data_IF_367290372767
#
_entry.id   IF_367290372767
#
_cell.length_a   1.000
_cell.length_b   1.000
_cell.length_c   1.000
_cell.angle_alpha   90.00
_cell.angle_beta   90.00
_cell.angle_gamma   90.00
#
_symmetry.space_group_name_H-M   'P 1'
#
loop_
_entity.id
_entity.type
_entity.pdbx_description
1 polymer ?
#
# COMPACT_ATOMS: atom_id res chain seq x y z
N UNK A 1 18.62 -32.48 4.13
CA UNK A 1 18.66 -31.86 2.83
C UNK A 1 17.76 -30.39 3.11
N UNK A 2 19.09 -29.86 2.29
CA UNK A 2 18.67 -28.35 2.89
C UNK A 2 17.46 -27.85 1.76
N UNK A 3 16.35 -27.19 1.85
CA UNK A 3 15.44 -27.27 1.51
C UNK A 3 15.51 -25.36 1.27
N UNK A 4 16.08 -25.05 0.03
CA UNK A 4 16.03 -23.50 -0.36
C UNK A 4 14.75 -22.79 -0.89
N UNK A 5 14.46 -21.95 -0.23
CA UNK A 5 12.98 -21.34 -0.76
C UNK A 5 13.48 -21.55 -2.17
N UNK A 6 12.70 -21.89 -3.41
CA UNK A 6 12.55 -21.62 -4.44
C UNK A 6 12.68 -19.86 -4.65
N UNK A 7 13.56 -19.80 -5.93
CA UNK A 7 13.14 -17.53 -6.34
C UNK A 7 11.27 -17.98 -6.43
N UNK A 8 10.94 -18.89 -7.20
CA UNK A 8 9.92 -18.61 -7.55
C UNK A 8 8.39 -18.05 -6.04
N UNK A 9 9.10 -18.88 -5.19
CA UNK A 9 8.05 -18.93 -3.71
C UNK A 9 9.00 -17.48 -3.41
N UNK A 10 10.04 -16.95 -3.11
CA UNK A 10 9.83 -15.52 -2.92
C UNK A 10 9.37 -14.56 -4.08
N UNK A 11 9.34 -14.70 -4.71
CA UNK A 11 8.61 -13.71 -5.49
C UNK A 11 7.30 -13.26 -5.61
N UNK A 12 6.55 -15.03 -5.17
CA UNK A 12 5.21 -14.92 -4.43
C UNK A 12 4.66 -14.11 -3.32
N UNK A 13 5.73 -14.37 -2.38
CA UNK A 13 5.66 -13.12 -1.33
C UNK A 13 5.70 -11.17 -0.99
N UNK A 14 4.27 -11.17 -1.25
CA UNK A 14 3.98 -9.92 -1.43
C UNK A 14 5.26 -9.20 -0.16
N UNK A 15 5.33 -7.55 -0.83
CA UNK A 15 6.28 -6.99 0.02
C UNK A 15 5.27 -5.89 0.24
N UNK A 16 5.12 -5.53 1.55
CA UNK A 16 4.55 -4.59 1.97
C UNK A 16 5.11 -3.23 1.80
N UNK A 17 4.93 -2.42 0.98
CA UNK A 17 5.20 -0.98 1.26
C UNK A 17 5.05 -0.44 1.99
N UNK A 18 3.37 -0.15 1.96
CA UNK A 18 2.73 0.60 3.15
C UNK A 18 1.88 0.59 3.58
N UNK A 19 1.43 0.47 4.74
CA UNK A 19 0.04 0.28 5.60
C UNK A 19 -0.61 0.93 6.93
N UNK A 20 -1.62 1.33 5.87
CA UNK A 20 -2.30 2.33 7.61
C UNK A 20 -3.69 1.79 7.89
N UNK A 21 -4.52 2.19 8.54
CA UNK A 21 -5.41 1.94 9.19
C UNK A 21 -6.47 3.23 9.72
N UNK A 22 -7.60 3.08 9.57
CA UNK A 22 -8.56 3.75 10.00
C UNK A 22 -9.39 3.01 11.16
N UNK A 23 -9.28 3.53 12.41
CA UNK A 23 -10.08 2.67 13.17
C UNK A 23 -11.63 3.25 13.31
N UNK A 24 -11.83 4.30 13.30
CA UNK A 24 -13.28 4.89 13.58
C UNK A 24 -14.20 4.47 12.41
N UNK A 25 -13.28 3.87 11.32
CA UNK A 25 -13.96 3.33 9.80
C UNK A 25 -13.86 1.92 9.48
N UNK A 26 -13.25 0.98 10.48
CA UNK A 26 -12.62 -0.10 9.93
C UNK A 26 -12.20 -0.32 8.87
N UNK A 27 -11.14 0.18 8.61
CA UNK A 27 -10.59 0.08 7.09
C UNK A 27 -9.39 0.08 7.12
N UNK A 28 -8.98 -0.41 6.77
CA UNK A 28 -7.69 -0.89 6.19
C UNK A 28 -6.75 -0.45 5.25
N UNK A 29 -5.90 0.06 4.72
CA UNK A 29 -5.23 -0.16 3.46
C UNK A 29 -3.38 -0.59 3.51
N UNK A 30 -3.51 -1.20 2.19
CA UNK A 30 -2.44 -1.69 2.02
C UNK A 30 -1.68 -1.53 0.74
N UNK A 31 -0.44 -0.99 0.67
CA UNK A 31 0.29 -1.43 -0.28
C UNK A 31 1.00 -2.31 -0.40
N UNK A 32 0.83 -3.23 -1.74
CA UNK A 32 2.19 -3.98 -1.44
C UNK A 32 2.84 -4.27 -2.92
N UNK A 33 4.30 -5.10 -2.83
CA UNK A 33 4.59 -4.96 -4.18
C UNK A 33 4.55 -6.35 -4.34
N UNK A 34 4.53 -7.00 -5.52
CA UNK A 34 5.01 -8.83 -6.00
C UNK A 34 5.40 -8.56 -7.25
N UNK A 35 6.34 -9.50 -7.34
CA UNK A 35 6.69 -9.48 -9.21
C UNK A 35 7.10 -8.56 -9.51
N UNK A 36 7.55 -7.18 -9.13
CA UNK A 36 7.19 -5.81 -9.71
C UNK A 36 5.89 -4.78 -9.60
N UNK A 37 4.82 -5.59 -9.46
CA UNK A 37 3.68 -4.97 -10.16
C UNK A 37 2.92 -4.44 -8.21
N UNK A 38 2.60 -3.79 -8.35
CA UNK A 38 2.41 -2.77 -7.18
C UNK A 38 0.55 -2.77 -7.13
N UNK A 39 0.03 -3.62 -5.69
CA UNK A 39 -1.38 -3.01 -5.57
C UNK A 39 -2.26 -2.68 -4.52
N UNK A 40 -2.85 -2.20 -4.37
CA UNK A 40 -3.27 -1.38 -3.29
C UNK A 40 -4.75 -1.81 -3.01
N UNK A 41 -4.52 -2.74 -1.35
CA UNK A 41 -5.97 -3.21 -1.28
C UNK A 41 -6.68 -2.45 0.30
N UNK A 42 -7.93 -2.37 0.15
CA UNK A 42 -8.70 -1.71 0.88
C UNK A 42 -9.72 -2.94 1.79
N UNK A 43 -9.58 -2.89 2.65
CA UNK A 43 -10.55 -3.89 3.24
C UNK A 43 -10.69 -3.04 4.28
N UNK A 44 -12.37 -3.12 5.07
CA UNK A 44 -13.42 -2.97 5.49
C UNK A 44 -13.19 -3.96 6.71
N UNK A 45 -12.76 -4.07 7.54
CA UNK A 45 -13.18 -5.40 9.03
C UNK A 45 -14.20 -5.37 9.25
N UNK A 46 -15.13 -4.67 9.41
CA UNK A 46 -16.80 -4.37 9.99
C UNK A 46 -17.50 -5.39 9.36
N UNK A 47 -17.63 -5.41 7.74
CA UNK A 47 -18.25 -5.27 6.42
C UNK A 47 -17.50 -7.05 5.90
N UNK A 48 -16.33 -7.25 6.38
CA UNK A 48 -15.48 -7.79 5.47
C UNK A 48 -15.30 -7.50 4.14
N UNK A 49 -15.33 -6.32 3.65
CA UNK A 49 -14.89 -6.52 2.11
C UNK A 49 -14.00 -5.75 1.28
N UNK A 50 -13.27 -6.31 0.73
CA UNK A 50 -12.31 -5.65 0.30
C UNK A 50 -11.99 -5.39 -1.21
N UNK A 51 -11.52 -4.42 -1.72
CA UNK A 51 -11.15 -4.35 -3.00
C UNK A 51 -9.24 -4.68 -3.14
N UNK A 52 -9.02 -4.74 -4.48
CA UNK A 52 -7.53 -4.55 -4.87
C UNK A 52 -7.39 -4.36 -5.98
N UNK A 53 -6.47 -3.07 -5.94
CA UNK A 53 -6.57 -2.49 -7.60
C UNK A 53 -5.15 -2.77 -7.77
N UNK A 54 -4.30 -2.16 -9.08
CA UNK A 54 -3.29 -2.64 -9.24
C UNK A 54 -2.94 -0.79 -9.74
N UNK A 55 -2.17 -0.83 -8.98
CA UNK A 55 -1.14 0.70 -9.22
C UNK A 55 -0.32 0.99 -10.04
N UNK A 56 -0.32 2.44 -10.38
CA UNK A 56 1.15 1.97 -11.17
C UNK A 56 1.58 3.12 -10.44
N UNK A 57 2.78 3.01 -10.10
CA UNK A 57 3.94 3.35 -8.92
C UNK A 57 3.81 4.77 -9.19
N UNK A 58 4.61 5.08 -10.45
CA UNK A 58 5.06 6.71 -10.49
C UNK A 58 3.91 7.56 -10.59
N UNK A 59 2.42 6.85 -10.62
CA UNK A 59 1.53 8.47 -10.74
C UNK A 59 1.15 7.91 -9.36
N UNK A 60 1.22 6.90 -8.28
CA UNK A 60 1.57 7.08 -6.89
C UNK A 60 1.84 8.17 -6.17
N UNK A 61 3.51 8.30 -7.29
CA UNK A 61 4.55 8.92 -6.43
C UNK A 61 4.25 10.30 -6.54
N UNK A 62 3.51 10.69 -8.20
CA UNK A 62 2.98 11.91 -8.10
C UNK A 62 2.20 12.66 -7.52
N UNK A 63 0.99 11.64 -7.27
CA UNK A 63 0.14 11.88 -6.30
C UNK A 63 0.40 12.64 -4.58
N UNK A 64 1.57 11.55 -4.14
CA UNK A 64 2.12 12.05 -2.94
C UNK A 64 2.81 13.29 -2.63
N UNK A 65 3.42 14.12 -4.23
CA UNK A 65 4.35 14.87 -4.74
C UNK A 65 3.21 16.35 -4.33
N UNK A 66 2.31 15.68 -4.90
CA UNK A 66 0.94 16.92 -4.52
C UNK A 66 0.38 16.74 -3.79
N UNK A 67 0.39 15.60 -2.98
CA UNK A 67 -0.48 15.75 -1.60
C UNK A 67 0.74 16.39 -0.67
N UNK A 68 2.15 16.62 -0.77
CA UNK A 68 3.22 17.28 0.08
C UNK A 68 3.39 18.56 -0.10
N UNK A 69 2.96 19.03 -1.46
CA UNK A 69 2.72 20.75 -2.14
C UNK A 69 1.69 21.37 -1.52
N UNK A 70 0.54 20.43 -1.64
CA UNK A 70 -0.30 20.83 -0.77
C UNK A 70 -0.52 21.14 0.95
N UNK A 71 -0.09 20.13 1.22
CA UNK A 71 0.28 20.36 2.94
C UNK A 71 1.19 21.28 3.09
N UNK A 72 2.34 21.84 2.44
CA UNK A 72 3.14 22.90 2.76
C UNK A 72 2.37 24.34 2.68
N UNK A 73 1.53 24.61 1.20
CA UNK A 73 0.66 25.52 0.82
C UNK A 73 -0.37 25.65 1.78
N UNK A 74 -1.03 24.68 2.59
CA UNK A 74 -1.65 24.96 3.68
C UNK A 74 -1.57 25.07 4.99
N UNK A 75 -0.13 24.83 5.01
CA UNK A 75 0.54 24.67 6.15
C UNK A 75 -0.04 23.98 7.22
N UNK A 76 -0.26 22.84 6.42
CA UNK A 76 -0.40 21.66 7.31
C UNK A 76 0.41 20.97 7.81
N UNK A 77 0.51 20.01 9.31
CA UNK A 77 1.50 19.67 9.11
C UNK A 77 1.70 18.32 8.99
N UNK A 78 2.69 17.58 8.60
CA UNK A 78 2.14 15.86 7.78
C UNK A 78 3.00 15.64 9.63
N UNK A 79 2.09 14.59 9.63
CA UNK A 79 2.75 13.79 11.22
C UNK A 79 3.17 12.08 10.43
N UNK A 80 4.68 11.88 10.48
CA UNK A 80 4.97 10.96 10.04
C UNK A 80 5.25 9.68 11.45
#
# INVERSE_FOLDING_TARGET
MIHKIPTEQKSQIPNIVFECGDFENDIDMLLIEKEGEFHLHLHNSFTDDSMIMKVDIHDFAKMFDSLSEYFKREQIKIRL
#
